data_IF_576411973943
#
_entry.id   IF_576411973943
#
_cell.length_a   1.000
_cell.length_b   1.000
_cell.length_c   1.000
_cell.angle_alpha   90.00
_cell.angle_beta   90.00
_cell.angle_gamma   90.00
#
_symmetry.space_group_name_H-M   'P 1'
#
loop_
_entity.id
_entity.type
_entity.pdbx_description
1 polymer ?
#
# COMPACT_ATOMS: atom_id res chain seq x y z
N UNK A 1 -32.09 14.85 -70.95
CA UNK A 1 -31.71 15.48 -69.52
C UNK A 1 -31.08 13.63 -69.07
N UNK A 2 -29.83 13.32 -69.27
CA UNK A 2 -29.46 12.28 -69.20
C UNK A 2 -28.20 12.73 -68.58
N UNK A 3 -27.64 12.91 -67.22
CA UNK A 3 -26.51 13.09 -66.70
C UNK A 3 -25.56 12.01 -67.10
N UNK A 4 -24.89 12.20 -67.34
CA UNK A 4 -23.35 11.31 -67.70
C UNK A 4 -22.17 11.53 -66.87
N UNK A 5 -21.78 10.98 -65.56
CA UNK A 5 -20.94 11.11 -65.91
C UNK A 5 -19.59 11.66 -65.51
N UNK A 6 -19.03 12.09 -64.45
CA UNK A 6 -17.49 11.88 -64.29
C UNK A 6 -17.07 10.89 -63.47
N UNK A 7 -16.64 10.11 -63.67
CA UNK A 7 -15.54 8.67 -63.23
C UNK A 7 -14.69 9.27 -62.78
N UNK A 8 -14.23 9.07 -61.52
CA UNK A 8 -13.13 9.32 -60.96
C UNK A 8 -12.15 8.62 -61.89
N UNK A 9 -11.36 9.37 -62.99
CA UNK A 9 -10.42 8.71 -63.22
C UNK A 9 -8.75 8.95 -63.18
N UNK A 10 -8.10 8.50 -62.99
CA UNK A 10 -6.36 7.88 -62.41
C UNK A 10 -5.72 9.43 -62.51
N UNK A 11 -5.58 10.19 -61.37
CA UNK A 11 -4.99 11.09 -61.34
C UNK A 11 -3.61 11.40 -61.36
N UNK A 12 -2.93 10.35 -62.58
CA UNK A 12 -1.33 10.63 -62.32
C UNK A 12 -0.87 11.96 -62.87
N UNK A 13 -0.02 12.64 -62.30
CA UNK A 13 0.29 14.15 -62.39
C UNK A 13 1.75 13.91 -62.66
N UNK A 14 2.29 13.97 -64.12
CA UNK A 14 3.32 14.04 -64.05
C UNK A 14 4.43 15.52 -64.11
N UNK A 15 5.49 15.14 -62.56
CA UNK A 15 6.50 16.16 -62.34
C UNK A 15 7.44 16.22 -62.88
N UNK A 16 8.23 17.30 -63.94
CA UNK A 16 9.93 17.38 -64.01
C UNK A 16 10.24 18.24 -63.03
N UNK A 17 11.10 17.84 -61.81
CA UNK A 17 11.77 18.12 -61.09
C UNK A 17 12.78 18.48 -61.30
N UNK A 18 13.57 19.48 -61.30
CA UNK A 18 15.30 19.97 -60.97
C UNK A 18 15.77 19.79 -59.24
N UNK A 19 16.47 19.00 -58.94
CA UNK A 19 16.53 19.21 -57.16
C UNK A 19 17.81 19.41 -56.96
N UNK A 20 18.06 20.80 -56.36
CA UNK A 20 19.17 21.51 -56.29
C UNK A 20 20.05 21.05 -54.68
N UNK A 21 18.55 21.22 -54.19
CA UNK A 21 18.69 20.56 -52.69
C UNK A 21 19.78 19.57 -52.16
N UNK A 22 21.31 19.93 -51.28
CA UNK A 22 22.52 18.86 -51.32
C UNK A 22 21.87 17.57 -50.71
N UNK A 23 20.67 17.94 -49.23
CA UNK A 23 20.37 16.78 -48.43
C UNK A 23 19.46 15.96 -49.72
N UNK A 24 18.70 16.16 -50.31
CA UNK A 24 17.92 15.67 -50.96
C UNK A 24 18.64 14.91 -51.77
N UNK A 25 19.63 15.38 -53.22
CA UNK A 25 20.70 15.09 -53.52
C UNK A 25 21.40 14.01 -53.34
N UNK A 26 21.94 14.07 -51.48
CA UNK A 26 22.89 12.82 -51.30
C UNK A 26 21.56 11.78 -50.81
N UNK A 27 20.39 12.27 -50.55
CA UNK A 27 19.60 10.60 -50.42
C UNK A 27 19.48 10.27 -51.82
N UNK A 28 19.17 10.58 -52.71
CA UNK A 28 18.84 10.10 -54.13
C UNK A 28 20.03 9.27 -54.40
N UNK A 29 21.04 10.04 -54.72
CA UNK A 29 22.39 9.27 -55.06
C UNK A 29 22.53 8.27 -54.44
N UNK A 30 22.37 7.57 -53.34
CA UNK A 30 21.95 6.60 -52.56
C UNK A 30 21.83 5.20 -53.36
N UNK A 31 20.49 5.79 -54.54
CA UNK A 31 20.08 4.69 -54.89
C UNK A 31 20.50 4.68 -56.37
N UNK A 32 19.94 3.30 -57.12
CA UNK A 32 20.30 2.76 -59.00
C UNK A 32 19.50 4.25 -59.47
N UNK A 33 19.69 4.24 -60.85
CA UNK A 33 19.12 5.27 -61.57
C UNK A 33 17.35 5.22 -61.65
N UNK A 34 17.42 3.37 -61.55
CA UNK A 34 15.55 2.85 -62.10
C UNK A 34 15.23 2.72 -60.54
N UNK A 35 15.69 3.05 -59.26
CA UNK A 35 14.96 3.23 -57.86
C UNK A 35 15.04 4.39 -57.41
N UNK A 36 15.57 5.05 -58.08
CA UNK A 36 15.84 6.73 -57.69
C UNK A 36 14.37 7.65 -57.87
N UNK A 37 13.41 7.19 -59.23
CA UNK A 37 12.55 7.72 -59.26
C UNK A 37 11.20 7.14 -58.19
N UNK A 38 11.12 6.13 -57.73
CA UNK A 38 10.66 5.38 -56.81
C UNK A 38 10.62 6.14 -55.41
N UNK A 39 11.77 6.30 -54.72
CA UNK A 39 12.65 6.39 -53.48
C UNK A 39 12.48 8.41 -53.66
N UNK A 40 12.38 9.34 -54.89
CA UNK A 40 11.62 10.41 -54.63
C UNK A 40 10.54 10.51 -54.47
N UNK A 41 9.91 9.70 -55.08
CA UNK A 41 7.86 9.55 -54.61
C UNK A 41 7.68 8.81 -53.49
N UNK A 42 7.70 8.31 -53.04
CA UNK A 42 8.06 7.95 -50.98
C UNK A 42 8.71 9.39 -50.45
N UNK A 43 9.55 9.47 -50.94
CA UNK A 43 10.73 10.67 -50.22
C UNK A 43 9.09 12.40 -50.10
N UNK A 44 8.12 12.27 -51.20
CA UNK A 44 7.30 12.90 -51.21
C UNK A 44 6.20 13.08 -50.80
N UNK A 45 6.09 11.65 -50.93
CA UNK A 45 4.67 11.44 -49.69
C UNK A 45 4.49 11.34 -48.33
N UNK A 46 5.94 11.04 -48.12
CA UNK A 46 6.23 10.84 -46.67
C UNK A 46 6.35 12.61 -46.22
N UNK A 47 6.58 13.60 -47.41
CA UNK A 47 6.71 14.86 -47.29
C UNK A 47 4.91 15.35 -47.17
N UNK A 48 4.46 15.03 -48.41
CA UNK A 48 3.08 15.72 -48.52
C UNK A 48 2.55 15.25 -46.71
N UNK A 49 2.04 14.17 -46.38
CA UNK A 49 1.95 13.92 -45.38
C UNK A 49 1.74 14.63 -43.54
N UNK A 50 3.44 14.50 -43.80
CA UNK A 50 4.07 15.35 -42.98
C UNK A 50 3.73 17.09 -43.09
N UNK A 51 2.89 17.52 -44.36
CA UNK A 51 2.66 19.40 -44.22
C UNK A 51 1.38 18.77 -43.92
N UNK A 52 0.28 17.49 -44.18
CA UNK A 52 -1.12 17.66 -44.24
C UNK A 52 -1.17 17.29 -43.02
N UNK A 53 -0.23 16.81 -42.20
CA UNK A 53 0.08 16.69 -40.74
C UNK A 53 0.14 17.80 -39.71
N UNK A 54 1.17 18.82 -40.42
CA UNK A 54 1.38 20.34 -39.75
C UNK A 54 0.49 21.01 -40.46
N UNK A 55 -0.71 20.62 -41.23
CA UNK A 55 -1.53 21.64 -41.70
C UNK A 55 -2.45 21.77 -40.91
N UNK A 56 -3.28 23.14 -40.25
CA UNK A 56 -4.64 23.04 -38.84
C UNK A 56 -5.82 22.53 -39.63
N UNK A 57 -6.12 21.47 -40.83
CA UNK A 57 -7.63 21.24 -41.01
C UNK A 57 -7.45 19.79 -40.10
N UNK A 58 -6.77 19.60 -39.49
CA UNK A 58 -7.26 18.47 -38.08
C UNK A 58 -7.83 18.93 -37.46
N UNK A 59 -8.90 19.38 -37.33
CA UNK A 59 -10.31 19.90 -36.17
C UNK A 59 -9.57 20.40 -34.99
N UNK A 60 -9.38 21.35 -35.34
CA UNK A 60 -8.97 22.08 -33.65
C UNK A 60 -10.12 21.95 -32.69
N UNK A 61 -11.22 21.59 -33.24
CA UNK A 61 -12.77 21.54 -31.89
C UNK A 61 -12.53 20.62 -31.45
N UNK A 62 -11.95 19.25 -32.84
CA UNK A 62 -12.02 17.49 -32.11
C UNK A 62 -11.42 17.49 -31.06
N UNK A 63 -10.11 18.65 -31.62
CA UNK A 63 -8.84 17.95 -30.50
C UNK A 63 -9.50 19.04 -28.86
N UNK A 64 -10.06 19.60 -28.99
CA UNK A 64 -10.49 20.98 -27.63
C UNK A 64 -11.00 19.83 -27.15
N UNK A 65 -12.70 19.63 -27.66
CA UNK A 65 -13.68 18.34 -27.65
C UNK A 65 -13.03 17.43 -26.71
N UNK A 66 -12.26 16.76 -27.39
CA UNK A 66 -11.26 15.51 -26.50
C UNK A 66 -10.55 15.64 -25.56
N UNK A 67 -9.82 17.25 -25.23
CA UNK A 67 -9.17 17.27 -24.28
C UNK A 67 -9.87 17.35 -22.80
N UNK A 68 -11.13 18.44 -23.44
CA UNK A 68 -12.06 18.62 -22.46
C UNK A 68 -12.87 18.00 -21.65
N UNK A 69 -12.75 16.65 -22.72
CA UNK A 69 -13.55 15.50 -22.40
C UNK A 69 -12.67 14.40 -21.61
N UNK A 70 -11.45 14.42 -21.36
CA UNK A 70 -10.37 13.93 -21.41
C UNK A 70 -10.32 14.66 -19.43
N UNK A 71 -10.08 15.89 -19.25
CA UNK A 71 -10.48 17.27 -18.45
C UNK A 71 -11.53 16.65 -17.17
N UNK A 72 -12.30 16.56 -18.02
CA UNK A 72 -13.74 16.10 -17.34
C UNK A 72 -13.65 14.98 -16.52
N UNK A 73 -13.16 13.84 -17.50
CA UNK A 73 -12.82 12.16 -16.86
C UNK A 73 -12.35 12.15 -15.95
N UNK A 74 -11.53 13.05 -15.50
CA UNK A 74 -10.05 13.41 -14.64
C UNK A 74 -10.75 14.24 -13.63
N UNK A 75 -11.89 15.38 -13.70
CA UNK A 75 -11.91 15.74 -12.70
C UNK A 75 -13.54 14.97 -12.42
N UNK A 76 -13.64 14.12 -12.25
CA UNK A 76 -15.07 13.27 -11.81
C UNK A 76 -14.18 11.89 -11.36
N UNK A 77 -12.91 11.20 -11.58
CA UNK A 77 -12.03 10.41 -11.29
C UNK A 77 -11.53 10.58 -9.84
N UNK A 78 -10.92 12.48 -9.99
CA UNK A 78 -10.74 12.90 -8.39
C UNK A 78 -11.90 13.23 -7.47
N UNK A 79 -12.71 13.70 -8.12
CA UNK A 79 -13.87 13.81 -7.20
C UNK A 79 -14.18 12.20 -6.74
N UNK A 80 -14.84 11.14 -7.19
CA UNK A 80 -15.15 9.78 -7.00
C UNK A 80 -14.22 9.55 -6.01
N UNK A 81 -12.44 9.45 -6.48
CA UNK A 81 -11.51 8.96 -5.62
C UNK A 81 -11.63 9.44 -4.16
N UNK A 82 -11.59 11.26 -4.01
CA UNK A 82 -11.76 12.11 -2.67
C UNK A 82 -13.36 11.09 -1.70
N UNK A 83 -14.19 10.99 -2.37
CA UNK A 83 -15.35 10.53 -2.04
C UNK A 83 -15.21 9.59 -1.31
N UNK A 84 -14.42 8.51 -2.30
CA UNK A 84 -14.34 7.04 -1.75
C UNK A 84 -13.15 6.61 -0.51
N UNK A 85 -12.33 7.74 -0.57
CA UNK A 85 -10.78 8.14 0.61
C UNK A 85 -11.55 8.55 2.14
N UNK A 86 -12.97 9.82 1.68
CA UNK A 86 -13.51 10.45 2.77
C UNK A 86 -14.38 8.91 3.65
N UNK A 87 -14.69 8.22 2.75
CA UNK A 87 -16.43 7.40 3.36
C UNK A 87 -15.20 6.34 3.82
N UNK A 88 -13.89 5.71 3.39
CA UNK A 88 -13.05 4.88 4.29
C UNK A 88 -12.64 5.18 5.68
N UNK A 89 -12.19 6.61 5.60
CA UNK A 89 -11.15 7.33 6.45
C UNK A 89 -12.51 7.65 7.37
N UNK A 90 -13.88 7.77 7.17
CA UNK A 90 -14.73 7.85 8.16
C UNK A 90 -15.11 6.42 8.57
N UNK A 91 -15.05 5.56 7.78
CA UNK A 91 -15.06 4.14 8.58
C UNK A 91 -14.04 3.69 9.49
N UNK A 92 -13.00 4.41 9.46
CA UNK A 92 -11.81 3.69 10.22
C UNK A 92 -11.69 4.52 11.44
N UNK A 93 -12.07 6.30 11.49
CA UNK A 93 -11.80 7.04 12.29
C UNK A 93 -13.23 7.55 13.08
N UNK A 94 -14.43 7.36 12.69
CA UNK A 94 -15.75 7.50 13.34
C UNK A 94 -15.59 7.15 14.71
N UNK A 95 -15.71 8.39 15.72
CA UNK A 95 -15.82 8.74 16.98
C UNK A 95 -16.46 7.30 17.52
N UNK A 96 -17.58 6.88 17.43
CA UNK A 96 -17.99 6.07 17.99
C UNK A 96 -18.23 4.77 17.58
N UNK A 97 -18.48 4.68 16.36
CA UNK A 97 -18.21 3.62 15.18
C UNK A 97 -17.39 2.96 14.49
N UNK A 98 -15.99 3.44 14.76
CA UNK A 98 -15.11 3.62 13.91
C UNK A 98 -14.23 2.24 14.24
N UNK A 99 -13.34 1.31 13.57
CA UNK A 99 -12.72 0.48 13.49
C UNK A 99 -11.68 0.79 14.38
N UNK A 100 -11.22 2.07 14.63
CA UNK A 100 -9.90 2.50 15.58
C UNK A 100 -10.64 2.35 17.03
N UNK A 101 -11.39 3.53 17.25
CA UNK A 101 -12.07 3.67 18.88
C UNK A 101 -12.41 2.52 19.19
N UNK A 102 -12.96 1.34 18.18
CA UNK A 102 -13.59 -0.07 18.66
C UNK A 102 -12.90 -0.87 19.50
N UNK A 103 -11.37 -0.72 18.43
CA UNK A 103 -10.43 -1.94 19.03
C UNK A 103 -9.70 -1.24 20.06
N UNK A 104 -9.39 -0.12 20.28
CA UNK A 104 -9.19 0.62 21.45
C UNK A 104 -9.98 0.43 23.06
N UNK A 105 -10.85 0.32 22.76
CA UNK A 105 -12.06 0.33 23.53
C UNK A 105 -12.06 -1.20 24.11
N UNK A 106 -12.11 -1.89 22.53
CA UNK A 106 -11.89 -3.50 23.26
C UNK A 106 -10.41 -3.85 24.19
N UNK A 107 -9.44 -3.00 23.81
CA UNK A 107 -8.27 -3.79 24.81
C UNK A 107 -7.75 -2.77 25.93
N UNK A 108 -8.34 -1.50 25.68
CA UNK A 108 -7.39 -0.83 26.31
C UNK A 108 -8.79 0.11 27.66
N UNK A 109 -10.33 -0.40 27.36
CA UNK A 109 -10.77 0.27 28.02
C UNK A 109 -11.51 0.10 29.44
N UNK A 110 -12.26 0.59 29.58
CA UNK A 110 -12.65 0.05 31.25
C UNK A 110 -12.45 -1.33 31.69
N UNK A 111 -13.05 -2.43 30.32
CA UNK A 111 -13.65 -3.78 30.76
C UNK A 111 -12.71 -4.49 29.42
N UNK A 112 -11.88 -3.30 28.58
CA UNK A 112 -10.98 -4.20 27.91
C UNK A 112 -10.12 -5.48 28.31
N UNK A 113 -9.60 -6.35 27.19
CA UNK A 113 -8.29 -7.41 27.08
C UNK A 113 -7.89 -6.81 28.32
N UNK A 114 -7.03 -5.95 28.42
CA UNK A 114 -5.68 -5.58 29.38
C UNK A 114 -6.30 -5.12 30.78
N UNK A 115 -7.29 -4.61 30.53
CA UNK A 115 -7.42 -4.05 32.39
C UNK A 115 -8.39 -5.57 33.02
N UNK A 116 -9.00 -6.59 32.00
CA UNK A 116 -9.43 -7.77 32.94
C UNK A 116 -7.79 -8.88 32.96
N UNK A 117 -7.34 -8.41 32.17
CA UNK A 117 -5.56 -9.54 32.55
C UNK A 117 -5.22 -8.81 34.02
N UNK A 118 -5.22 -8.01 33.73
CA UNK A 118 -4.18 -7.19 35.42
C UNK A 118 -5.26 -7.97 36.29
N UNK A 119 -6.55 -7.42 35.86
CA UNK A 119 -7.64 -7.79 37.46
C UNK A 119 -6.97 -9.27 37.52
N UNK A 120 -6.84 -10.08 36.94
CA UNK A 120 -7.61 -11.74 36.38
C UNK A 120 -5.78 -11.73 37.29
N UNK A 121 -4.81 -11.00 37.28
CA UNK A 121 -3.36 -12.01 38.03
C UNK A 121 -2.69 -10.90 38.79
N UNK A 122 -3.33 -9.09 38.98
CA UNK A 122 -2.74 -8.55 40.09
C UNK A 122 -3.85 -8.18 40.57
N UNK A 123 -4.74 -8.72 40.73
CA UNK A 123 -5.81 -8.22 42.14
C UNK A 123 -5.17 -8.77 43.48
N UNK A 124 -5.45 -7.64 44.27
CA UNK A 124 -5.00 -7.45 45.57
C UNK A 124 -5.56 -8.95 46.23
N UNK A 125 -6.64 -9.10 45.95
CA UNK A 125 -7.60 -10.21 47.04
C UNK A 125 -7.86 -11.38 46.54
N UNK A 126 -7.68 -11.59 44.84
CA UNK A 126 -8.09 -12.63 44.37
C UNK A 126 -7.31 -13.16 43.09
N UNK A 127 -6.40 -12.34 42.91
CA UNK A 127 -5.31 -12.44 41.74
C UNK A 127 -4.39 -13.37 41.73
N UNK A 128 -4.10 -14.40 40.32
CA UNK A 128 -3.34 -15.39 40.51
C UNK A 128 -2.34 -15.32 41.04
N UNK A 129 -1.72 -14.32 41.11
CA UNK A 129 0.15 -13.75 41.69
C UNK A 129 -0.13 -14.17 43.30
N UNK A 130 -1.40 -13.41 43.67
CA UNK A 130 -1.59 -13.81 45.23
C UNK A 130 -1.60 -15.09 45.47
N UNK A 131 -2.56 -16.07 44.79
CA UNK A 131 -2.77 -17.71 44.98
C UNK A 131 -1.20 -18.21 44.90
N UNK A 132 -0.80 -17.72 44.09
CA UNK A 132 0.61 -18.97 43.81
C UNK A 132 1.81 -17.85 44.67
N UNK A 133 1.73 -16.87 45.01
CA UNK A 133 2.58 -16.64 46.49
C UNK A 133 2.13 -17.16 47.18
N UNK A 134 0.79 -16.86 48.15
CA UNK A 134 0.71 -17.98 49.29
C UNK A 134 1.05 -19.14 49.62
N UNK A 135 0.72 -20.07 47.89
CA UNK A 135 1.30 -21.37 48.05
C UNK A 135 3.04 -21.82 47.92
N UNK A 136 3.41 -20.53 47.77
CA UNK A 136 4.87 -20.87 47.33
C UNK A 136 5.69 -20.43 48.80
N UNK A 137 5.56 -19.46 49.55
CA UNK A 137 5.44 -18.10 50.51
C UNK A 137 5.00 -18.02 51.79
N UNK A 138 3.37 -18.21 51.23
CA UNK A 138 2.61 -18.43 52.52
C UNK A 138 2.64 -19.02 54.20
N UNK A 139 1.52 -19.08 55.02
CA UNK A 139 2.52 -19.39 55.99
C UNK A 139 1.82 -21.09 55.62
N UNK A 140 0.69 -21.21 55.02
CA UNK A 140 0.45 -22.89 54.28
C UNK A 140 1.74 -23.54 54.10
N UNK A 141 2.85 -22.86 53.30
CA UNK A 141 3.79 -23.43 52.16
C UNK A 141 4.34 -24.30 52.65
N UNK A 142 5.68 -24.59 51.91
CA UNK A 142 6.71 -25.99 52.62
C UNK A 142 7.08 -24.85 53.59
N UNK A 143 7.75 -23.50 52.69
CA UNK A 143 8.85 -22.19 53.68
C UNK A 143 8.15 -21.51 54.71
N UNK A 144 6.90 -21.40 54.42
CA UNK A 144 6.12 -20.76 55.60
C UNK A 144 6.23 -22.25 56.80
N UNK A 145 5.62 -23.06 56.62
CA UNK A 145 5.63 -24.34 57.87
C UNK A 145 6.83 -24.83 58.01
N UNK A 146 8.49 -24.31 57.37
CA UNK A 146 9.57 -24.77 57.85
C UNK A 146 9.87 -23.41 58.43
N UNK A 147 9.64 -22.37 58.20
CA UNK A 147 9.42 -20.93 58.84
C UNK A 147 8.75 -20.41 60.38
N UNK A 148 8.12 -21.55 60.54
CA UNK A 148 7.35 -21.12 61.77
C UNK A 148 8.16 -21.96 62.84
N UNK A 149 7.95 -20.98 64.18
CA UNK A 149 8.12 -21.40 65.70
C UNK A 149 7.74 -22.40 66.38
N UNK A 150 6.56 -22.65 65.80
CA UNK A 150 5.24 -23.51 66.65
C UNK A 150 5.61 -24.57 66.10
N UNK A 151 5.96 -25.20 64.78
CA UNK A 151 6.15 -25.74 64.17
C UNK A 151 7.31 -27.20 64.50
N UNK A 152 6.59 -28.29 65.15
CA UNK A 152 7.79 -29.10 65.29
C UNK A 152 9.08 -30.02 64.27
N UNK A 153 8.29 -29.87 63.02
CA UNK A 153 8.96 -29.86 61.94
C UNK A 153 9.94 -28.82 61.27
N UNK A 154 9.60 -27.58 62.54
CA UNK A 154 10.59 -26.44 61.61
C UNK A 154 12.23 -26.34 61.64
N UNK A 155 12.10 -25.47 60.93
CA UNK A 155 14.00 -25.43 60.51
C UNK A 155 14.27 -25.44 62.24
N UNK A 156 14.18 -23.84 62.80
CA UNK A 156 14.18 -23.73 64.23
C UNK A 156 13.87 -24.90 65.28
N UNK A 157 13.19 -25.42 65.42
CA UNK A 157 13.63 -27.15 66.19
C UNK A 157 14.09 -28.01 65.87
N UNK A 158 14.59 -27.92 64.84
CA UNK A 158 15.35 -29.15 64.41
C UNK A 158 16.94 -28.54 64.31
N UNK A 159 17.38 -27.22 64.34
CA UNK A 159 18.77 -26.66 64.55
C UNK A 159 18.71 -26.50 66.24
N UNK A 160 17.65 -26.64 67.01
CA UNK A 160 17.56 -26.46 68.53
C UNK A 160 18.26 -28.37 68.84
N UNK A 161 17.46 -28.85 68.59
CA UNK A 161 17.24 -30.87 68.78
C UNK A 161 19.44 -31.12 68.26
N UNK A 162 19.38 -30.73 67.38
CA UNK A 162 20.79 -30.70 66.58
C UNK A 162 21.64 -30.38 67.62
N UNK A 163 21.69 -29.16 68.02
CA UNK A 163 22.27 -27.93 68.85
C UNK A 163 22.36 -28.63 70.30
N UNK A 164 21.50 -29.50 70.83
CA UNK A 164 21.08 -30.41 72.29
C UNK A 164 22.00 -31.59 71.54
N UNK A 165 21.98 -32.25 70.71
CA UNK A 165 22.38 -33.42 70.83
C UNK A 165 23.96 -33.01 70.58
N UNK A 166 24.44 -32.09 70.15
CA UNK A 166 25.83 -31.72 69.65
C UNK A 166 26.32 -31.49 71.57
N UNK A 167 25.81 -31.05 72.12
CA UNK A 167 25.89 -30.76 73.78
C UNK A 167 26.09 -31.67 74.50
N UNK A 168 24.67 -32.73 74.37
CA UNK A 168 24.53 -33.60 75.04
C UNK A 168 25.84 -34.77 74.69
N UNK A 169 26.39 -34.95 73.56
CA UNK A 169 27.78 -35.60 72.82
C UNK A 169 28.90 -35.57 72.93
N UNK A 170 29.06 -34.06 73.62
CA UNK A 170 30.04 -33.43 73.94
C UNK A 170 30.69 -32.88 75.77
N UNK A 171 29.50 -33.65 76.36
CA UNK A 171 29.85 -33.55 77.52
C UNK A 171 30.26 -35.24 78.44
#
# INVERSE_FOLDING_TARGET
MKGNQNEFSEERLTLKLEVTDTVVCEYLRRFSESERAQKALEALKVGVIAIQSASPSLDTRVVEEKFRQVEKEMDDKIASFRDDLRERLEQYFRAESGSVPLCIERHFGENGSVSRILETYFNAEKGRLCDILEGKVGPNSYIGRQMDPNNREGLQNRIEKTVEEILREGS
#
